data_IF_340038023069
#
_entry.id   IF_340038023069
#
_cell.length_a   1.000
_cell.length_b   1.000
_cell.length_c   1.000
_cell.angle_alpha   90.00
_cell.angle_beta   90.00
_cell.angle_gamma   90.00
#
_symmetry.space_group_name_H-M   'P 1'
#
loop_
_entity.id
_entity.type
_entity.pdbx_description
1 polymer ?
#
# COMPACT_ATOMS: atom_id res chain seq x y z
N UNK A 1 19.52 -1.67 -10.38
CA UNK A 1 18.22 -1.63 -11.02
C UNK A 1 17.04 -2.17 -10.33
N UNK A 2 15.80 -1.81 -10.26
CA UNK A 2 14.81 -2.57 -9.93
C UNK A 2 13.64 -2.83 -11.31
N UNK A 3 13.45 -4.08 -10.83
CA UNK A 3 12.73 -4.50 -12.11
C UNK A 3 11.48 -4.32 -11.23
N UNK A 4 10.81 -3.81 -12.99
CA UNK A 4 8.96 -3.38 -12.71
C UNK A 4 8.62 -4.57 -14.01
N UNK A 5 6.88 -4.94 -13.03
CA UNK A 5 6.24 -6.17 -13.47
C UNK A 5 5.34 -5.94 -13.33
N UNK A 6 3.75 -6.50 -14.19
CA UNK A 6 2.74 -6.56 -13.87
C UNK A 6 2.35 -8.11 -15.12
N UNK A 7 1.14 -8.60 -13.93
CA UNK A 7 0.95 -10.00 -14.02
C UNK A 7 -0.33 -9.17 -14.49
N UNK A 8 -1.36 -10.38 -15.41
CA UNK A 8 -2.47 -9.74 -16.22
C UNK A 8 -3.56 -10.46 -14.99
N UNK A 9 -4.60 -8.67 -15.57
CA UNK A 9 -5.54 -8.95 -13.92
C UNK A 9 -6.58 -9.28 -14.82
N UNK A 10 -7.20 -10.38 -14.21
CA UNK A 10 -8.92 -11.43 -14.72
C UNK A 10 -9.66 -10.96 -14.43
N UNK A 11 -10.92 -10.72 -15.10
CA UNK A 11 -12.32 -10.65 -14.56
C UNK A 11 -12.89 -9.26 -14.04
N UNK A 12 -13.40 -9.07 -12.80
CA UNK A 12 -14.06 -8.04 -12.61
C UNK A 12 -12.95 -7.29 -11.20
N UNK A 13 -12.06 -7.61 -12.04
CA UNK A 13 -10.62 -6.84 -11.06
C UNK A 13 -9.67 -5.74 -12.18
N UNK A 14 -9.13 -4.60 -11.37
CA UNK A 14 -8.10 -3.67 -12.27
C UNK A 14 -7.47 -3.04 -11.10
N UNK A 15 -5.69 -3.11 -11.80
CA UNK A 15 -5.24 -2.24 -10.88
C UNK A 15 -5.48 -0.57 -10.69
N UNK A 16 -5.19 -0.19 -9.65
CA UNK A 16 -5.69 1.54 -9.44
C UNK A 16 -4.79 2.15 -9.96
N UNK A 17 -3.50 2.05 -10.21
CA UNK A 17 -2.07 2.59 -10.69
C UNK A 17 -1.73 1.58 -11.78
N UNK A 18 -0.51 2.45 -12.75
CA UNK A 18 0.22 1.65 -13.31
C UNK A 18 2.04 1.82 -13.27
N UNK A 19 2.02 1.11 -13.90
CA UNK A 19 3.97 0.72 -13.54
C UNK A 19 4.73 2.16 -13.40
N UNK A 20 3.94 3.06 -14.75
CA UNK A 20 4.86 4.13 -14.57
C UNK A 20 4.15 5.17 -13.29
N UNK A 21 3.35 5.26 -12.93
CA UNK A 21 2.78 5.71 -11.78
C UNK A 21 3.95 5.29 -10.87
N UNK A 22 3.95 4.19 -10.30
CA UNK A 22 4.78 3.30 -9.49
C UNK A 22 6.65 3.82 -9.86
N UNK A 23 7.03 3.88 -10.59
CA UNK A 23 8.55 3.92 -10.95
C UNK A 23 8.81 5.25 -10.90
N UNK A 24 7.30 6.64 -11.32
CA UNK A 24 7.87 7.91 -10.84
C UNK A 24 7.44 8.67 -9.27
N UNK A 25 6.40 7.44 -8.69
CA UNK A 25 6.96 7.93 -7.27
C UNK A 25 8.11 7.35 -6.54
N UNK A 26 8.30 6.07 -7.00
CA UNK A 26 10.10 5.88 -6.57
C UNK A 26 11.30 6.46 -7.09
N UNK A 27 11.43 7.07 -8.03
CA UNK A 27 12.13 8.01 -8.52
C UNK A 27 12.55 9.12 -7.75
N UNK A 28 11.30 9.87 -7.02
CA UNK A 28 11.30 10.83 -5.92
C UNK A 28 11.89 10.52 -4.63
N UNK A 29 12.18 9.27 -4.65
CA UNK A 29 12.67 8.55 -3.12
C UNK A 29 14.13 9.42 -3.02
N UNK A 30 14.96 9.25 -1.87
CA UNK A 30 16.23 8.99 -1.38
C UNK A 30 16.88 7.71 -2.32
N UNK A 31 17.54 8.16 -2.81
CA UNK A 31 18.49 6.32 -3.87
C UNK A 31 19.05 5.38 -2.64
N UNK A 32 18.90 5.83 -1.49
CA UNK A 32 19.48 5.41 -0.82
C UNK A 32 18.40 4.56 0.08
N UNK A 33 16.97 5.15 -0.07
CA UNK A 33 15.86 4.03 0.61
C UNK A 33 15.25 3.25 -0.45
N UNK A 34 15.95 3.04 -1.65
CA UNK A 34 15.08 2.12 -2.48
C UNK A 34 16.63 1.14 -3.27
N UNK A 35 17.54 1.50 -2.29
CA UNK A 35 18.92 0.90 -2.51
C UNK A 35 18.45 -0.89 -2.34
N UNK A 36 18.80 -1.75 -2.93
CA UNK A 36 18.55 -2.97 -3.04
C UNK A 36 17.25 -3.62 -2.92
N UNK A 37 16.29 -3.21 -3.35
CA UNK A 37 14.84 -2.88 -3.68
C UNK A 37 14.96 -3.72 -5.13
N UNK A 38 14.87 -5.39 -4.95
CA UNK A 38 14.76 -5.93 -6.25
C UNK A 38 14.05 -5.83 -7.41
N UNK A 39 12.54 -5.84 -6.94
CA UNK A 39 11.44 -5.43 -8.04
C UNK A 39 9.94 -4.86 -7.11
N UNK A 40 9.37 -4.62 -7.88
CA UNK A 40 8.08 -3.64 -7.39
C UNK A 40 7.02 -4.02 -8.62
N UNK A 41 6.00 -4.72 -8.42
CA UNK A 41 5.32 -5.31 -9.20
C UNK A 41 3.79 -5.50 -9.01
N UNK A 42 2.10 -5.27 -9.90
CA UNK A 42 1.24 -5.29 -9.76
C UNK A 42 0.88 -6.48 -10.45
N UNK A 43 0.15 -7.38 -8.83
CA UNK A 43 -0.56 -8.68 -8.77
C UNK A 43 -2.03 -9.17 -8.58
N UNK A 44 -2.46 -9.77 -9.60
CA UNK A 44 -3.81 -10.36 -9.41
C UNK A 44 -4.02 -10.27 -7.91
N UNK A 45 -5.42 -9.82 -7.29
CA UNK A 45 -5.51 -10.38 -5.83
C UNK A 45 -6.26 -11.91 -5.81
N UNK A 46 -5.68 -12.53 -4.85
CA UNK A 46 -6.00 -13.75 -4.66
C UNK A 46 -7.19 -14.35 -4.07
N UNK A 47 -7.83 -15.21 -3.32
CA UNK A 47 -8.95 -15.41 -2.44
C UNK A 47 -8.12 -15.65 -1.03
N UNK A 48 -7.42 -15.60 -1.25
CA UNK A 48 -6.35 -15.98 0.14
C UNK A 48 -6.05 -14.23 0.65
N UNK A 49 -5.98 -13.70 -0.22
CA UNK A 49 -5.46 -12.25 0.46
C UNK A 49 -7.10 -11.05 0.83
N UNK A 50 -8.47 -12.09 1.01
CA UNK A 50 -9.39 -11.01 1.34
C UNK A 50 -9.33 -10.17 2.74
N UNK A 51 -8.47 -9.62 3.17
CA UNK A 51 -7.89 -9.16 4.18
C UNK A 51 -7.71 -7.52 3.39
N UNK A 52 -8.41 -7.05 2.79
CA UNK A 52 -7.56 -5.28 2.53
C UNK A 52 -6.22 -5.19 2.49
N UNK A 53 -5.79 -6.15 1.88
CA UNK A 53 -4.18 -5.84 1.77
C UNK A 53 -3.91 -4.98 0.47
N UNK A 54 -3.73 -3.90 0.31
CA UNK A 54 -3.43 -3.52 -1.10
C UNK A 54 -1.79 -3.46 -1.49
N UNK A 55 -1.01 -3.80 -0.53
CA UNK A 55 0.39 -4.00 -1.01
C UNK A 55 0.89 -4.85 0.27
N UNK A 56 2.33 -5.76 -0.13
CA UNK A 56 3.03 -6.21 0.87
C UNK A 56 3.98 -6.29 0.56
N UNK A 57 5.74 -5.96 1.51
CA UNK A 57 6.68 -5.82 0.89
C UNK A 57 6.96 -7.81 1.46
N UNK A 58 7.78 -8.56 0.69
CA UNK A 58 8.49 -9.72 0.71
C UNK A 58 10.05 -9.13 0.92
N UNK A 59 10.44 -9.47 2.29
CA UNK A 59 12.18 -9.99 2.21
C UNK A 59 12.63 -11.08 1.54
N UNK A 60 14.10 -10.98 1.59
CA UNK A 60 14.69 -11.81 0.98
C UNK A 60 16.07 -11.78 0.19
N UNK A 61 16.55 -12.84 -0.05
CA UNK A 61 17.98 -12.17 -1.21
C UNK A 61 17.41 -11.36 -2.64
N UNK A 62 16.69 -10.83 -2.56
CA UNK A 62 15.95 -9.96 -3.84
C UNK A 62 14.27 -9.27 -2.69
N UNK A 63 14.39 -8.40 -2.15
CA UNK A 63 13.05 -8.06 -1.84
C UNK A 63 12.45 -7.31 -2.76
N UNK A 64 10.95 -7.58 -2.81
CA UNK A 64 9.71 -7.33 -4.00
C UNK A 64 9.22 -6.64 -3.38
N UNK A 65 8.58 -5.96 -4.02
CA UNK A 65 6.57 -5.11 -3.01
C UNK A 65 5.67 -5.50 -3.73
N UNK A 66 4.74 -5.72 -3.87
CA UNK A 66 3.45 -6.88 -4.57
C UNK A 66 2.24 -5.23 -3.99
N UNK A 67 1.63 -4.98 -5.01
CA UNK A 67 0.58 -3.93 -5.01
C UNK A 67 -0.70 -4.56 -5.77
N UNK A 68 -1.53 -4.88 -4.94
CA UNK A 68 -2.62 -5.55 -5.54
C UNK A 68 -3.88 -4.88 -6.27
N UNK A 69 -4.49 -5.87 -7.12
CA UNK A 69 -5.53 -5.29 -7.98
C UNK A 69 -6.46 -5.31 -6.72
N UNK A 70 -8.07 -4.40 -7.05
CA UNK A 70 -9.07 -4.11 -7.11
C UNK A 70 -10.41 -4.45 -7.62
N UNK A 71 -11.19 -4.43 -7.03
CA UNK A 71 -12.92 -4.58 -7.63
C UNK A 71 -12.95 -3.39 -8.74
N UNK A 72 -13.46 -3.58 -9.74
CA UNK A 72 -13.67 -2.87 -11.02
C UNK A 72 -14.82 -1.87 -10.32
N UNK A 73 -15.55 -2.06 -9.31
CA UNK A 73 -16.48 -1.27 -9.01
C UNK A 73 -16.03 -0.30 -7.98
N UNK A 74 -14.46 -0.12 -7.36
CA UNK A 74 -13.91 0.55 -6.46
C UNK A 74 -14.83 -0.01 -4.94
N UNK A 75 -14.76 -0.38 -5.26
CA UNK A 75 -16.31 -0.37 -3.62
C UNK A 75 -15.64 -1.96 -3.25
N UNK A 76 -15.47 -1.92 -1.16
CA UNK A 76 -15.20 -2.71 -0.93
C UNK A 76 -15.89 -2.71 0.13
N UNK A 77 -16.88 -4.95 0.44
CA UNK A 77 -17.68 -5.12 1.88
C UNK A 77 -16.94 -5.02 2.88
N UNK A 78 -17.32 -4.28 3.93
CA UNK A 78 -16.48 -4.58 5.45
C UNK A 78 -17.11 -5.78 5.84
N UNK A 79 -16.26 -6.37 6.70
CA UNK A 79 -16.51 -6.81 7.91
C UNK A 79 -17.78 -6.88 8.41
N UNK A 80 -18.95 -8.16 8.50
CA UNK A 80 -19.86 -7.76 9.25
C UNK A 80 -20.03 -7.24 10.68
N UNK A 81 -19.08 -7.23 11.10
CA UNK A 81 -18.90 -7.05 12.46
C UNK A 81 -18.07 -5.59 13.11
N UNK A 82 -17.96 -5.06 11.41
CA UNK A 82 -17.81 -3.43 11.97
C UNK A 82 -18.52 -2.53 11.85
N UNK A 83 -18.36 -1.74 12.74
CA UNK A 83 -18.92 -0.66 13.50
C UNK A 83 -18.86 0.60 13.22
N UNK A 84 -19.59 1.66 13.02
CA UNK A 84 -18.81 2.85 12.63
C UNK A 84 -17.92 3.79 13.08
N UNK A 85 -17.97 3.64 14.32
CA UNK A 85 -16.36 3.99 15.13
C UNK A 85 -15.34 3.23 14.40
N UNK A 86 -15.40 2.07 14.16
CA UNK A 86 -13.91 1.53 13.82
C UNK A 86 -13.58 2.21 12.66
N UNK A 87 -14.28 2.08 11.19
CA UNK A 87 -13.88 2.72 10.53
C UNK A 87 -13.55 4.27 10.73
N UNK A 88 -14.07 4.87 11.50
CA UNK A 88 -13.87 6.13 11.44
C UNK A 88 -12.14 6.69 12.71
N UNK A 89 -12.03 5.24 13.65
CA UNK A 89 -10.50 5.01 14.26
C UNK A 89 -9.42 4.53 13.74
N UNK A 90 -10.08 3.39 12.60
CA UNK A 90 -9.16 2.41 11.72
C UNK A 90 -8.61 2.98 10.32
N UNK A 91 -9.50 3.69 9.78
CA UNK A 91 -9.49 3.66 8.15
C UNK A 91 -9.39 5.23 8.26
N UNK A 92 -8.83 6.24 9.16
CA UNK A 92 -8.64 7.46 9.36
C UNK A 92 -7.44 7.80 8.09
N UNK A 93 -6.57 7.12 7.65
CA UNK A 93 -5.96 7.36 6.25
C UNK A 93 -6.67 7.19 5.26
N UNK A 94 -7.21 5.81 5.10
CA UNK A 94 -8.02 6.26 3.85
C UNK A 94 -9.01 6.89 3.71
N UNK A 95 -9.57 7.54 4.50
CA UNK A 95 -10.28 8.73 4.56
C UNK A 95 -10.01 10.24 4.21
N UNK A 96 -8.84 10.13 4.66
CA UNK A 96 -8.05 11.19 4.33
C UNK A 96 -7.52 11.67 2.68
N UNK A 97 -7.56 10.34 2.35
CA UNK A 97 -7.28 10.20 0.89
C UNK A 97 -8.16 10.27 -0.03
N UNK A 98 -9.39 10.62 0.40
CA UNK A 98 -10.73 10.57 0.03
C UNK A 98 -11.65 8.96 0.23
N UNK A 99 -11.31 8.24 1.08
CA UNK A 99 -12.53 7.25 0.93
C UNK A 99 -13.51 7.25 1.46
N UNK A 100 -14.73 6.86 0.94
CA UNK A 100 -16.36 7.10 1.57
C UNK A 100 -16.72 5.83 1.94
N UNK A 101 -17.38 6.25 3.14
CA UNK A 101 -18.16 4.61 3.70
C UNK A 101 -19.87 4.86 3.49
N UNK A 102 -20.57 3.88 3.19
CA UNK A 102 -21.97 3.90 3.03
C UNK A 102 -22.28 2.66 3.92
N UNK A 103 -23.52 2.78 4.85
CA UNK A 103 -24.23 2.16 5.49
C UNK A 103 -25.23 1.49 4.31
N UNK A 104 -25.42 0.36 3.96
CA UNK A 104 -26.25 -0.46 3.45
C UNK A 104 -27.02 -1.86 3.86
N UNK A 105 -28.60 -1.42 4.93
CA UNK A 105 -28.47 -2.33 6.08
C UNK A 105 -28.03 -2.51 7.12
N UNK A 106 -27.51 -3.46 7.45
CA UNK A 106 -26.72 -3.75 8.57
C UNK A 106 -25.01 -4.04 8.29
N UNK A 107 -24.53 -3.45 6.73
CA UNK A 107 -23.27 -3.99 6.29
C UNK A 107 -22.74 -2.71 5.74
N UNK A 108 -21.61 -1.98 6.08
CA UNK A 108 -20.92 -1.03 5.73
C UNK A 108 -19.93 -1.64 4.48
N UNK A 109 -19.99 -0.13 3.40
CA UNK A 109 -19.37 -0.34 2.07
C UNK A 109 -18.31 0.84 2.16
N UNK A 110 -16.81 0.45 1.70
CA UNK A 110 -16.49 1.86 1.23
C UNK A 110 -16.14 1.50 0.01
N UNK A 111 -16.10 2.96 -0.50
CA UNK A 111 -16.49 3.49 -2.18
C UNK A 111 -14.81 4.13 -1.88
N UNK A 112 -14.37 4.11 -3.63
CA UNK A 112 -13.47 4.76 -3.94
C UNK A 112 -13.74 5.58 -5.38
N UNK A 113 -13.57 7.19 -5.49
CA UNK A 113 -12.81 7.24 -6.79
C UNK A 113 -11.48 6.65 -7.34
N UNK A 114 -11.81 6.60 -8.71
CA UNK A 114 -10.61 6.34 -9.09
C UNK A 114 -9.09 6.79 -8.95
N UNK A 115 -9.12 8.29 -8.92
CA UNK A 115 -8.05 9.18 -8.76
C UNK A 115 -7.74 8.82 -7.41
N UNK A 116 -9.00 9.29 -6.31
CA UNK A 116 -8.20 8.96 -5.02
C UNK A 116 -7.80 8.02 -4.55
N UNK A 117 -8.31 6.44 -5.13
CA UNK A 117 -7.49 5.33 -4.94
C UNK A 117 -6.32 5.13 -5.04
N UNK A 118 -5.95 5.38 -6.68
CA UNK A 118 -4.62 5.64 -7.43
C UNK A 118 -3.75 6.92 -6.61
N UNK A 119 -4.20 7.73 -5.84
CA UNK A 119 -3.28 8.81 -5.13
C UNK A 119 -2.65 7.90 -4.00
N UNK A 120 -3.97 7.20 -3.15
CA UNK A 120 -3.69 6.00 -2.09
C UNK A 120 -2.99 5.32 -2.20
N UNK A 121 -2.84 4.36 -3.24
CA UNK A 121 -2.16 3.48 -3.73
C UNK A 121 -0.91 3.89 -3.97
N UNK A 122 -0.08 5.01 -4.83
CA UNK A 122 1.07 5.77 -4.92
C UNK A 122 1.53 6.81 -3.76
N UNK A 123 1.06 6.57 -2.89
CA UNK A 123 1.10 8.13 -2.14
C UNK A 123 1.30 7.23 -0.90
N UNK A 124 0.46 6.19 -0.63
CA UNK A 124 0.51 5.57 0.86
C UNK A 124 0.68 4.18 0.99
N UNK A 125 0.34 3.27 0.22
CA UNK A 125 0.81 2.05 0.26
C UNK A 125 1.74 1.71 -0.12
N UNK A 126 2.62 1.87 -1.07
CA UNK A 126 4.10 1.92 -1.84
C UNK A 126 4.97 2.32 -0.74
N UNK A 127 4.58 3.81 -0.22
CA UNK A 127 5.62 4.42 0.55
C UNK A 127 5.46 2.93 2.01
N UNK A 128 4.16 2.87 2.45
CA UNK A 128 4.58 1.89 3.41
C UNK A 128 5.63 0.72 3.02
N UNK A 129 5.29 0.44 1.74
CA UNK A 129 5.56 -1.28 1.88
C UNK A 129 7.09 -0.93 1.42
N UNK A 130 7.54 0.82 1.27
CA UNK A 130 8.91 1.15 1.03
C UNK A 130 9.30 1.24 2.13
N UNK A 131 8.97 1.70 3.05
CA UNK A 131 8.89 1.68 4.62
C UNK A 131 9.63 0.35 5.53
N UNK A 132 9.43 -0.75 4.95
CA UNK A 132 9.19 -1.60 5.52
C UNK A 132 10.65 -2.43 5.04
N UNK A 133 11.05 -2.01 3.61
CA UNK A 133 12.32 -2.48 2.95
C UNK A 133 13.48 -1.50 3.90
N UNK A 134 13.26 -0.63 4.21
CA UNK A 134 14.51 0.70 4.51
C UNK A 134 14.12 0.30 6.46
N UNK A 135 12.97 -0.09 6.96
CA UNK A 135 13.49 -0.96 8.28
C UNK A 135 13.96 -2.35 8.19
N UNK A 136 13.87 -3.03 7.21
CA UNK A 136 14.67 -3.99 7.00
C UNK A 136 16.27 -4.43 6.91
N UNK A 137 17.01 -2.82 5.77
CA UNK A 137 18.07 -2.56 5.46
C UNK A 137 18.78 -2.05 6.91
N UNK A 138 17.69 -1.48 7.23
CA UNK A 138 18.24 -0.68 9.13
C UNK A 138 18.99 -1.71 10.26
N UNK A 139 18.08 -2.23 10.06
CA UNK A 139 17.77 -3.55 11.08
C UNK A 139 19.09 -4.64 10.38
N UNK A 140 19.61 -4.72 9.64
CA UNK A 140 20.65 -5.80 9.04
C UNK A 140 21.96 -5.00 9.42
N UNK A 141 21.80 -3.88 9.13
CA UNK A 141 23.24 -2.85 9.09
C UNK A 141 23.52 -3.07 10.58
N UNK A 142 22.56 -3.09 11.29
CA UNK A 142 22.65 -3.21 13.11
C UNK A 142 22.93 -4.75 13.41
N UNK A 143 23.16 -5.78 12.40
CA UNK A 143 23.13 -6.52 12.81
C UNK A 143 22.16 -7.51 13.16
N UNK A 144 20.59 -7.36 13.17
CA UNK A 144 19.77 -7.96 13.46
C UNK A 144 19.17 -8.53 12.41
N UNK A 145 18.05 -10.11 12.62
CA UNK A 145 17.35 -10.30 11.84
C UNK A 145 16.13 -9.25 11.36
N UNK A 146 15.55 -9.22 10.61
CA UNK A 146 14.31 -8.96 10.24
C UNK A 146 13.35 -10.02 10.56
N UNK A 147 12.58 -9.55 11.18
CA UNK A 147 10.84 -9.86 11.45
C UNK A 147 9.99 -9.37 11.47
N UNK A 148 9.39 -9.43 10.25
CA UNK A 148 7.99 -8.91 9.39
C UNK A 148 6.63 -8.98 10.73
N UNK A 149 6.31 -7.75 10.06
CA UNK A 149 4.96 -7.69 11.21
C UNK A 149 4.91 -7.60 12.64
N UNK A 150 5.82 -6.98 12.76
CA UNK A 150 6.07 -6.75 14.37
C UNK A 150 5.18 -5.09 14.19
N UNK A 151 5.10 -4.78 15.63
CA UNK A 151 4.40 -3.20 15.82
C UNK A 151 5.25 -2.45 15.67
N UNK A 152 6.71 -2.60 15.74
CA UNK A 152 7.30 -2.03 15.63
C UNK A 152 7.55 -1.38 13.93
N UNK A 153 7.98 -2.64 13.45
CA UNK A 153 7.73 -2.66 11.95
C UNK A 153 6.88 -1.49 11.11
N UNK A 154 5.46 -2.23 11.50
CA UNK A 154 3.96 -1.74 11.18
C UNK A 154 4.34 0.44 11.38
N UNK A 155 4.38 0.24 12.82
CA UNK A 155 4.95 1.88 13.18
C UNK A 155 5.68 2.27 11.96
N UNK A 156 6.73 2.20 12.23
CA UNK A 156 7.82 2.57 11.21
C UNK A 156 7.40 2.92 9.87
N UNK A 157 6.73 1.44 8.71
CA UNK A 157 6.53 2.12 7.95
C UNK A 157 5.39 3.10 7.90
N UNK A 158 3.93 2.89 8.80
CA UNK A 158 3.23 3.80 8.50
C UNK A 158 3.88 5.88 8.93
N UNK A 159 4.91 5.55 9.26
CA UNK A 159 5.85 6.84 10.09
C UNK A 159 6.53 7.24 8.77
N UNK A 160 7.16 6.46 7.88
CA UNK A 160 7.55 6.27 6.49
C UNK A 160 6.73 6.72 5.54
N UNK A 161 5.83 6.41 5.35
CA UNK A 161 4.72 6.96 4.13
C UNK A 161 4.33 8.22 4.46
N UNK A 162 3.77 8.36 5.81
CA UNK A 162 3.42 9.77 6.31
C UNK A 162 4.07 11.13 6.30
N UNK A 163 5.41 10.54 6.05
CA UNK A 163 6.54 11.82 6.21
C UNK A 163 6.46 12.13 4.73
N UNK A 164 6.90 10.70 3.85
CA UNK A 164 7.28 10.88 2.33
C UNK A 164 5.93 11.29 1.48
N UNK A 165 4.66 11.04 2.14
CA UNK A 165 3.56 11.90 1.26
C UNK A 165 3.15 12.68 1.28
N UNK A 166 3.21 13.60 2.71
CA UNK A 166 3.26 15.45 2.92
C UNK A 166 4.66 16.22 1.99
N UNK A 167 5.47 15.29 2.03
CA UNK A 167 6.46 16.28 0.52
C UNK A 167 6.30 16.80 -0.14
N UNK A 168 5.52 15.55 -0.92
CA UNK A 168 4.94 15.56 -2.03
C UNK A 168 3.73 16.89 -2.30
N UNK A 169 3.55 17.69 -1.08
CA UNK A 169 1.96 18.35 -1.55
C UNK A 169 2.74 20.01 -0.55
N UNK A 170 3.87 19.92 -0.61
CA UNK A 170 4.58 21.44 -0.17
C UNK A 170 4.99 21.93 -1.48
N UNK A 171 4.72 21.53 -2.06
CA UNK A 171 5.95 22.24 -3.95
C UNK A 171 4.79 22.90 -4.38
N UNK A 172 3.86 23.19 -4.02
CA UNK A 172 3.01 24.59 -5.05
C UNK A 172 2.96 25.54 -3.85
#
# INVERSE_FOLDING_TARGET
>A
MIHFFEEPCLGAWVYPCSLADVSDRLARLPIEDIAGLGAVGLFPETRKHNTRCNGTYFYGKRPTIHLYSVPYSLQFKMPPSTKRKDIETYEWVELSYGMKFEQKGSRFFCQWSAADLRRFIVEHVLLHEVGHHVYHRWRQQLGYDYKPLTTESEQFAEAYALCHSRASNTGK
#
